data_IF_337869915921
#
_entry.id   IF_337869915921
#
_cell.length_a   1.000
_cell.length_b   1.000
_cell.length_c   1.000
_cell.angle_alpha   90.00
_cell.angle_beta   90.00
_cell.angle_gamma   90.00
#
_symmetry.space_group_name_H-M   'P 1'
#
loop_
_entity.id
_entity.type
_entity.pdbx_description
1 polymer ?
#
# COMPACT_ATOMS: atom_id res chain seq x y z
N UNK A 1 -9.26 -1.17 -20.78
CA UNK A 1 -9.58 -1.42 -19.67
C UNK A 1 -8.87 -0.40 -18.46
N UNK A 2 -9.48 0.69 -17.99
CA UNK A 2 -8.77 1.69 -17.24
C UNK A 2 -9.00 1.13 -15.54
N UNK A 3 -7.89 0.68 -14.98
CA UNK A 3 -7.50 0.08 -13.82
C UNK A 3 -8.52 0.59 -12.62
N UNK A 4 -8.57 -0.52 -11.77
CA UNK A 4 -10.05 -0.15 -10.70
C UNK A 4 -9.09 0.70 -9.67
N UNK A 5 -10.14 1.49 -9.10
CA UNK A 5 -9.95 3.07 -8.03
C UNK A 5 -10.16 2.25 -6.66
N UNK A 6 -9.15 2.15 -5.86
CA UNK A 6 -9.81 1.61 -4.63
C UNK A 6 -9.54 3.08 -3.85
N UNK A 7 -10.67 3.67 -3.38
CA UNK A 7 -10.23 4.66 -2.46
C UNK A 7 -10.28 4.16 -1.29
N UNK A 8 -9.58 4.54 0.01
CA UNK A 8 -10.35 4.41 1.47
C UNK A 8 -11.25 4.75 1.47
N UNK A 9 -12.00 4.63 2.47
CA UNK A 9 -13.66 4.95 3.00
C UNK A 9 -14.45 4.50 1.51
N UNK A 10 -13.94 4.05 0.78
CA UNK A 10 -15.52 2.95 -0.43
C UNK A 10 -15.57 1.93 -0.25
N UNK A 11 -16.68 1.03 -0.65
CA UNK A 11 -16.87 -0.32 0.37
C UNK A 11 -15.56 -0.69 -0.40
N UNK A 12 -15.23 -1.08 -1.72
CA UNK A 12 -14.51 -2.00 -2.35
C UNK A 12 -13.10 -1.01 -1.58
N UNK A 13 -12.61 -0.13 -1.16
CA UNK A 13 -11.28 0.13 -0.02
C UNK A 13 -11.63 -0.61 1.01
N UNK A 14 -12.07 -0.34 1.70
CA UNK A 14 -12.65 -1.86 3.25
C UNK A 14 -12.63 -2.68 2.89
N UNK A 15 -13.21 -3.81 1.66
CA UNK A 15 -12.62 -4.65 1.24
C UNK A 15 -12.09 -5.40 1.04
N UNK A 16 -10.84 -4.42 0.50
CA UNK A 16 -9.63 -5.29 0.18
C UNK A 16 -8.51 -5.82 1.77
N UNK A 17 -8.53 -5.03 2.76
CA UNK A 17 -8.45 -5.42 4.28
C UNK A 17 -6.69 -5.92 3.77
N UNK A 18 -6.07 -5.10 3.92
CA UNK A 18 -3.77 -5.00 3.78
C UNK A 18 -3.97 -4.42 5.37
N UNK A 19 -2.33 -5.06 5.33
CA UNK A 19 -1.30 -4.29 6.15
C UNK A 19 -0.35 -3.66 5.30
N UNK A 20 0.12 -2.55 5.40
CA UNK A 20 1.73 -1.93 4.83
C UNK A 20 2.58 -2.59 5.87
N UNK A 21 3.61 -3.45 5.28
CA UNK A 21 4.40 -4.26 6.01
C UNK A 21 5.83 -3.03 5.39
N UNK A 22 5.66 -2.79 4.72
CA UNK A 22 6.91 -1.63 3.91
C UNK A 22 6.60 -0.52 2.88
N UNK A 23 7.01 0.04 3.32
CA UNK A 23 6.77 1.61 2.43
C UNK A 23 8.12 2.57 2.14
N UNK A 24 7.83 2.75 0.91
CA UNK A 24 9.36 3.33 0.36
C UNK A 24 9.15 4.38 -1.03
N UNK A 25 9.50 5.30 -1.37
CA UNK A 25 9.74 6.10 -2.63
C UNK A 25 9.03 6.16 -3.59
N UNK A 26 9.48 4.93 -4.12
CA UNK A 26 8.89 4.12 -5.50
C UNK A 26 8.31 2.70 -5.17
N UNK A 27 7.63 2.56 -3.88
CA UNK A 27 6.65 1.58 -4.10
C UNK A 27 6.53 0.88 -2.26
N UNK A 28 5.43 -0.14 -2.37
CA UNK A 28 5.09 -0.58 -1.18
C UNK A 28 4.56 -1.97 -1.09
N UNK A 29 5.13 -2.63 0.21
CA UNK A 29 4.86 -4.09 0.60
C UNK A 29 3.60 -4.26 1.01
N UNK A 30 2.39 -5.13 1.00
CA UNK A 30 1.56 -5.04 1.46
C UNK A 30 1.26 -6.46 1.72
N UNK A 31 0.25 -6.71 2.94
CA UNK A 31 0.43 -8.18 4.05
C UNK A 31 -1.31 -8.30 3.82
N UNK A 32 -2.40 -9.48 3.20
CA UNK A 32 -3.66 -9.09 3.33
C UNK A 32 -3.64 -10.55 3.25
N UNK A 33 -5.15 -11.19 3.23
CA UNK A 33 -5.76 -12.59 3.30
C UNK A 33 -5.67 -12.82 1.83
N UNK A 34 -5.11 -13.88 1.39
CA UNK A 34 -5.46 -14.49 0.31
C UNK A 34 -7.09 -14.75 -0.16
N UNK A 35 -7.48 -14.68 -1.56
CA UNK A 35 -8.61 -14.99 -1.74
C UNK A 35 -8.65 -16.64 -2.25
N UNK A 36 -9.92 -16.75 -1.54
CA UNK A 36 -10.41 -18.38 -1.03
C UNK A 36 -10.72 -19.15 -2.73
N UNK A 37 -9.67 -20.60 -2.89
CA UNK A 37 -9.30 -21.24 -4.12
C UNK A 37 -10.75 -21.06 -4.40
N UNK A 38 -11.14 -20.89 -6.08
CA UNK A 38 -12.35 -20.77 -6.59
C UNK A 38 -13.86 -19.88 -6.24
N UNK A 39 -12.82 -18.53 -5.62
CA UNK A 39 -13.66 -17.73 -5.24
C UNK A 39 -14.61 -17.12 -7.26
N UNK A 40 -15.87 -16.24 -6.67
CA UNK A 40 -15.82 -16.06 -7.94
C UNK A 40 -15.77 -14.67 -8.26
N UNK A 41 -15.67 -14.36 -10.04
CA UNK A 41 -14.91 -12.98 -10.98
C UNK A 41 -15.66 -12.00 -10.03
N UNK A 42 -17.05 -12.14 -9.19
CA UNK A 42 -17.38 -10.77 -8.15
C UNK A 42 -16.41 -10.21 -7.15
N UNK A 43 -15.56 -11.49 -7.19
CA UNK A 43 -15.05 -11.17 -5.65
C UNK A 43 -12.89 -11.12 -5.85
N UNK A 44 -12.97 -10.68 -6.67
CA UNK A 44 -11.78 -10.10 -7.39
C UNK A 44 -11.64 -8.57 -6.81
N UNK A 45 -10.59 -8.22 -6.39
CA UNK A 45 -10.30 -6.95 -5.21
C UNK A 45 -9.17 -6.24 -6.37
N UNK A 46 -9.21 -5.15 -6.26
CA UNK A 46 -8.33 -4.21 -7.15
C UNK A 46 -6.80 -4.44 -7.04
N UNK A 47 -6.36 -5.07 -5.96
CA UNK A 47 -4.99 -5.39 -5.52
C UNK A 47 -4.72 -7.04 -6.45
N UNK A 48 -6.09 -7.63 -7.05
CA UNK A 48 -5.77 -8.63 -7.47
C UNK A 48 -5.86 -8.00 -9.23
N UNK A 49 -5.60 -7.13 -10.00
CA UNK A 49 -5.30 -6.62 -10.98
C UNK A 49 -4.18 -5.73 -11.22
N UNK A 50 -3.60 -5.99 -12.37
CA UNK A 50 -1.72 -5.50 -12.10
C UNK A 50 -1.97 -4.22 -12.17
N UNK A 51 -2.48 -3.27 -12.54
CA UNK A 51 -2.75 -2.15 -12.00
C UNK A 51 -3.75 -1.41 -10.99
N UNK A 52 -3.78 -0.62 -10.45
CA UNK A 52 -5.12 -0.28 -9.71
C UNK A 52 -4.55 1.33 -8.69
N UNK A 53 -5.50 2.16 -8.83
CA UNK A 53 -5.24 3.66 -8.02
C UNK A 53 -5.62 2.83 -6.35
N UNK A 54 -4.83 3.41 -5.76
CA UNK A 54 -4.84 2.93 -4.20
C UNK A 54 -4.47 4.19 -3.58
N UNK A 55 -4.74 4.92 -2.37
CA UNK A 55 -5.01 5.27 -1.26
C UNK A 55 -3.29 4.56 -0.31
N UNK A 56 -2.53 5.18 -0.22
CA UNK A 56 -1.11 4.63 0.29
C UNK A 56 -1.16 5.52 1.65
N UNK A 57 -1.66 4.66 2.54
CA UNK A 57 -2.13 5.41 3.75
C UNK A 57 -0.75 5.90 4.78
N UNK A 58 -0.60 7.11 5.60
CA UNK A 58 0.52 7.44 6.34
C UNK A 58 0.46 7.56 7.70
N UNK A 59 0.15 6.34 8.03
CA UNK A 59 -0.38 6.26 9.64
C UNK A 59 -0.27 7.81 10.71
N UNK A 60 1.18 8.03 10.89
CA UNK A 60 1.66 8.69 12.03
C UNK A 60 0.91 9.57 11.52
N UNK A 61 0.72 10.16 10.35
CA UNK A 61 0.05 12.00 10.14
C UNK A 61 -1.39 11.66 10.24
N UNK A 62 -2.12 10.45 10.07
CA UNK A 62 -3.47 10.74 9.79
C UNK A 62 -3.75 11.06 8.14
N UNK A 63 -2.95 10.88 7.70
CA UNK A 63 -3.10 11.39 6.34
C UNK A 63 -3.27 9.98 4.78
N UNK A 64 -3.24 10.24 3.78
CA UNK A 64 -2.88 9.45 2.94
C UNK A 64 -1.97 10.10 1.73
N UNK A 65 -1.48 9.45 0.61
CA UNK A 65 -1.50 9.70 -0.98
C UNK A 65 -1.92 8.99 -1.78
N UNK A 66 -2.43 9.52 -3.33
CA UNK A 66 -2.79 8.58 -3.81
C UNK A 66 -2.19 8.41 -5.40
N UNK A 67 -1.69 7.19 -5.24
CA UNK A 67 -0.61 6.56 -6.06
C UNK A 67 -1.46 5.34 -7.27
N UNK A 68 -1.14 5.33 -8.44
CA UNK A 68 -1.56 4.31 -9.18
C UNK A 68 -0.08 3.32 -8.92
N UNK A 69 -0.30 1.90 -9.22
CA UNK A 69 0.28 1.36 -8.55
C UNK A 69 0.32 0.25 -9.22
N UNK A 70 1.78 -0.70 -9.93
CA UNK A 70 1.63 -1.71 -10.54
C UNK A 70 1.82 -3.08 -9.63
N UNK A 71 0.92 -4.14 -9.58
CA UNK A 71 1.59 -5.19 -8.87
C UNK A 71 3.24 -5.89 -9.20
N UNK A 72 3.96 -5.94 -8.90
CA UNK A 72 5.21 -6.40 -9.25
C UNK A 72 5.76 -7.73 -9.21
N UNK A 73 4.84 -7.86 -8.12
CA UNK A 73 5.46 -9.45 -7.34
C UNK A 73 4.13 -10.14 -6.65
N UNK A 74 3.71 -11.15 -6.58
CA UNK A 74 3.31 -11.69 -5.19
C UNK A 74 3.98 -12.86 -4.24
N UNK A 75 3.87 -13.15 -2.99
CA UNK A 75 4.15 -14.21 -2.63
C UNK A 75 3.05 -14.85 -1.57
N UNK A 76 2.41 -15.93 -1.57
CA UNK A 76 1.86 -16.81 -0.45
C UNK A 76 2.54 -17.84 0.60
N UNK A 77 1.69 -16.90 1.65
CA UNK A 77 2.23 -17.76 2.74
C UNK A 77 1.07 -18.57 3.69
N UNK A 78 0.59 -19.28 3.29
CA UNK A 78 -1.29 -20.51 3.84
C UNK A 78 -2.03 -19.28 3.80
N UNK A 79 -2.65 -18.81 4.58
CA UNK A 79 -3.80 -17.93 3.83
C UNK A 79 -3.76 -16.52 3.98
N UNK A 80 -2.91 -16.39 3.92
CA UNK A 80 -1.80 -14.66 3.59
C UNK A 80 -0.96 -14.36 2.39
N UNK A 81 -1.11 -13.53 1.92
CA UNK A 81 -0.37 -12.97 1.02
C UNK A 81 0.15 -11.89 0.65
N UNK A 82 1.67 -11.87 0.52
CA UNK A 82 2.41 -10.65 0.29
C UNK A 82 2.66 -10.18 -1.34
N UNK A 83 2.05 -9.08 -1.86
CA UNK A 83 2.18 -8.19 -2.51
C UNK A 83 3.15 -6.94 -2.56
N UNK A 84 4.24 -6.92 -3.51
CA UNK A 84 4.52 -6.15 -3.69
C UNK A 84 4.18 -5.25 -5.06
N UNK A 85 4.20 -4.08 -4.55
CA UNK A 85 3.44 -2.74 -5.46
C UNK A 85 4.60 -1.35 -5.78
N UNK A 86 4.58 -1.29 -6.91
CA UNK A 86 5.49 -0.14 -7.52
C UNK A 86 4.24 1.19 -7.74
N UNK A 87 4.92 2.26 -7.21
CA UNK A 87 4.36 3.65 -7.92
C UNK A 87 4.39 3.70 -9.28
N UNK A 88 3.53 3.82 -9.85
CA UNK A 88 3.91 4.44 -11.43
C UNK A 88 3.43 5.75 -11.88
N UNK A 89 1.97 6.14 -10.96
CA UNK A 89 2.08 8.08 -11.04
C UNK A 89 1.18 8.08 -9.67
N UNK A 90 1.94 9.57 -9.74
CA UNK A 90 1.42 10.34 -7.98
C UNK A 90 1.57 11.83 -8.22
N UNK A 91 0.49 11.99 -7.91
CA UNK A 91 0.84 14.04 -7.91
C UNK A 91 1.63 14.15 -7.31
N UNK A 92 2.46 15.39 -7.98
CA UNK A 92 3.45 16.49 -7.05
C UNK A 92 3.61 16.45 -6.08
N UNK A 93 2.33 16.94 -5.20
CA UNK A 93 1.55 17.17 -4.19
C UNK A 93 1.70 15.64 -3.24
N UNK A 94 1.17 15.38 -3.74
CA UNK A 94 1.20 13.57 -2.96
C UNK A 94 3.01 12.41 -2.70
N UNK A 95 3.43 13.05 -3.75
CA UNK A 95 5.03 12.83 -3.77
C UNK A 95 5.33 13.91 -2.78
N UNK A 96 5.71 14.85 -2.88
CA UNK A 96 6.12 15.85 -1.62
C UNK A 96 6.07 15.23 -0.95
N UNK A 97 4.59 15.14 -0.06
CA UNK A 97 3.97 14.48 0.85
C UNK A 97 4.79 13.75 1.61
N UNK A 98 5.07 12.29 0.67
CA UNK A 98 5.52 10.83 1.10
C UNK A 98 7.01 11.16 1.17
N UNK A 99 7.71 11.96 0.37
CA UNK A 99 8.70 11.72 0.89
C UNK A 99 9.03 12.63 1.78
N UNK A 100 8.63 13.52 2.23
CA UNK A 100 8.52 14.50 3.73
C UNK A 100 8.07 13.36 4.97
N UNK A 101 7.47 12.74 4.52
CA UNK A 101 6.99 12.19 5.39
C UNK A 101 7.78 10.56 5.69
N UNK A 102 8.41 10.39 4.81
CA UNK A 102 9.68 8.74 4.64
C UNK A 102 10.70 9.42 5.50
N UNK A 103 11.33 11.08 5.26
CA UNK A 103 12.57 11.73 5.44
C UNK A 103 12.26 11.62 7.67
N UNK A 104 11.27 12.14 7.80
CA UNK A 104 10.61 12.32 8.79
C UNK A 104 10.83 10.63 10.13
N UNK A 105 10.08 9.83 9.05
CA UNK A 105 10.39 8.16 9.70
C UNK A 105 11.74 8.15 9.91
N UNK A 106 12.51 8.12 8.86
CA UNK A 106 13.59 7.50 8.85
C UNK A 106 14.75 8.58 10.53
N UNK A 107 14.12 9.67 10.29
CA UNK A 107 14.76 10.32 11.40
C UNK A 107 14.65 9.96 12.66
N UNK A 108 13.20 9.63 12.78
CA UNK A 108 12.48 8.93 14.01
C UNK A 108 12.99 7.95 14.52
N UNK A 109 13.61 6.95 13.50
CA UNK A 109 13.97 5.23 13.26
C UNK A 109 15.61 5.84 14.12
N UNK A 110 16.21 6.57 13.65
CA UNK A 110 17.49 6.87 14.69
C UNK A 110 17.42 7.72 15.06
N UNK A 111 16.81 8.64 15.86
CA UNK A 111 16.72 8.91 17.20
C UNK A 111 16.14 8.20 18.24
N UNK A 112 15.76 7.08 18.09
CA UNK A 112 15.15 6.51 19.30
C UNK A 112 16.33 5.52 19.75
N UNK A 113 17.73 5.79 19.40
CA UNK A 113 19.28 4.51 19.86
C UNK A 113 19.74 5.70 20.53
N UNK A 114 19.44 6.75 21.01
CA UNK A 114 20.44 7.13 22.21
C UNK A 114 19.18 7.25 23.58
N UNK A 115 19.26 5.81 23.85
CA UNK A 115 19.03 5.18 25.58
C UNK A 115 20.16 5.31 25.78
N UNK A 116 20.65 7.11 26.67
CA UNK A 116 21.55 7.02 27.24
C UNK A 116 21.30 6.45 28.49
N UNK A 117 21.82 5.16 29.00
CA UNK A 117 23.20 5.32 29.99
C UNK A 117 23.57 4.27 30.34
#
# INVERSE_FOLDING_TARGET
MIGSFVAPATQEGANEGFMVVELSREGMSVLRVAPKPGAPESAQRGLDQRFSWLAVPLPERGAQVCALTQVVHRKRFGPLEMIGLRFEQMSTSDRTLLDAYLDERDHLSFGARKLRH
#
